data_IF_032749908232
#
_entry.id   IF_032749908232
#
_cell.length_a   1.000
_cell.length_b   1.000
_cell.length_c   1.000
_cell.angle_alpha   90.00
_cell.angle_beta   90.00
_cell.angle_gamma   90.00
#
_symmetry.space_group_name_H-M   'P 1'
#
loop_
_entity.id
_entity.type
_entity.pdbx_description
1 polymer ?
#
# COMPACT_ATOMS: atom_id res chain seq x y z
N UNK A 1 3.72 30.02 -5.25
CA UNK A 1 2.94 28.78 -5.49
C UNK A 1 2.30 28.01 -4.55
N UNK A 2 1.16 27.53 -4.84
CA UNK A 2 -0.17 27.14 -4.18
C UNK A 2 0.36 25.91 -4.50
N UNK A 3 -0.43 24.73 -3.10
CA UNK A 3 -0.10 23.66 -2.97
C UNK A 3 -0.68 22.71 -4.63
N UNK A 4 -1.53 23.02 -5.35
CA UNK A 4 -2.03 22.79 -6.15
C UNK A 4 -1.12 22.61 -7.29
N UNK A 5 -0.02 23.22 -7.34
CA UNK A 5 0.90 23.72 -8.26
C UNK A 5 2.57 22.77 -8.08
N UNK A 6 2.34 21.94 -6.61
CA UNK A 6 3.01 21.24 -6.36
C UNK A 6 3.22 19.68 -6.81
N UNK A 7 4.29 19.11 -7.06
CA UNK A 7 4.38 17.71 -7.60
C UNK A 7 4.55 17.01 -6.33
N UNK A 8 3.95 15.94 -6.90
CA UNK A 8 4.00 14.41 -5.86
C UNK A 8 4.76 13.99 -6.14
N UNK A 9 5.57 13.57 -5.20
CA UNK A 9 6.65 12.64 -4.47
C UNK A 9 6.57 11.61 -3.86
N UNK A 10 7.11 10.57 -4.68
CA UNK A 10 7.23 9.08 -4.24
C UNK A 10 8.69 8.50 -3.44
N UNK A 11 8.55 8.23 -2.31
CA UNK A 11 9.90 7.76 -1.74
C UNK A 11 9.38 6.94 -0.31
N UNK A 12 10.58 6.51 0.03
CA UNK A 12 10.46 5.74 1.16
C UNK A 12 10.01 6.37 2.89
N UNK A 13 9.58 6.08 3.49
CA UNK A 13 9.22 7.29 4.58
C UNK A 13 10.24 7.40 5.51
N UNK A 14 10.95 8.23 6.33
CA UNK A 14 11.54 8.13 7.48
C UNK A 14 11.15 8.41 8.89
N UNK A 15 12.09 7.61 9.45
CA UNK A 15 11.02 7.37 11.07
C UNK A 15 10.08 7.99 11.36
N UNK A 16 10.43 9.63 11.69
CA UNK A 16 9.57 10.59 11.95
C UNK A 16 8.37 11.02 11.27
N UNK A 17 7.62 10.55 9.87
CA UNK A 17 6.77 10.05 9.71
C UNK A 17 5.60 9.51 9.80
N UNK A 18 6.44 8.19 10.48
CA UNK A 18 5.39 7.14 10.78
C UNK A 18 4.28 7.41 11.23
N UNK A 19 3.96 8.34 12.41
CA UNK A 19 3.06 8.54 12.88
C UNK A 19 1.94 9.18 12.20
N UNK A 20 2.13 10.15 11.40
CA UNK A 20 1.56 10.99 10.01
C UNK A 20 1.07 9.65 9.21
N UNK A 21 1.35 9.46 8.26
CA UNK A 21 1.32 8.13 7.64
C UNK A 21 0.18 7.04 8.56
N UNK A 22 0.47 6.77 9.82
CA UNK A 22 -0.49 5.64 10.88
C UNK A 22 -1.61 6.80 10.57
N UNK A 23 -1.36 7.69 11.05
CA UNK A 23 -2.93 8.40 10.67
C UNK A 23 -3.72 8.64 9.43
N UNK A 24 -2.96 9.12 8.48
CA UNK A 24 -3.49 9.10 7.59
C UNK A 24 -4.37 7.34 7.03
N UNK A 25 -3.55 6.80 7.23
CA UNK A 25 -4.07 5.21 7.08
C UNK A 25 -5.31 4.55 8.07
N UNK A 26 -5.40 5.20 9.88
CA UNK A 26 -6.29 5.02 10.21
C UNK A 26 -7.42 6.11 9.73
N UNK A 27 -7.31 7.17 9.36
CA UNK A 27 -8.35 8.27 8.67
C UNK A 27 -8.92 7.41 7.56
N UNK A 28 -8.23 6.82 6.82
CA UNK A 28 -9.04 6.20 5.04
C UNK A 28 -10.33 5.54 6.21
N UNK A 29 -9.48 4.10 7.05
CA UNK A 29 -9.74 2.76 7.08
C UNK A 29 -10.63 2.66 8.30
N UNK A 30 -10.80 3.53 8.95
CA UNK A 30 -11.59 3.80 10.37
C UNK A 30 -12.90 4.46 9.23
N UNK A 31 -12.36 5.71 8.71
CA UNK A 31 -13.11 6.79 8.51
C UNK A 31 -14.19 6.64 7.48
N UNK A 32 -13.66 6.08 7.02
CA UNK A 32 -14.01 5.46 5.14
C UNK A 32 -14.68 4.06 5.59
N UNK A 33 -14.60 3.43 6.04
CA UNK A 33 -14.22 1.85 5.89
C UNK A 33 -14.92 0.94 7.02
N UNK A 34 -15.03 1.86 8.20
CA UNK A 34 -15.33 1.30 9.40
C UNK A 34 -14.63 0.09 10.25
N UNK A 35 -13.25 0.47 9.88
CA UNK A 35 -12.58 -0.74 10.31
C UNK A 35 -11.64 0.15 12.07
N UNK A 36 -11.80 -0.99 12.49
CA UNK A 36 -11.39 -0.03 14.17
C UNK A 36 -10.41 0.30 14.11
N UNK A 37 -10.13 2.15 14.48
CA UNK A 37 -8.90 2.45 14.13
C UNK A 37 -7.58 1.43 15.34
N UNK A 38 -7.61 0.89 16.29
CA UNK A 38 -6.44 -0.72 16.82
C UNK A 38 -6.49 -1.44 15.98
N UNK A 39 -6.98 -1.43 15.04
CA UNK A 39 -6.43 -2.60 13.46
C UNK A 39 -6.11 -2.66 12.41
N UNK A 40 -5.66 -0.60 12.20
CA UNK A 40 -5.28 -0.84 11.08
C UNK A 40 -3.48 -0.54 11.32
N UNK A 41 -2.94 0.40 12.34
CA UNK A 41 -1.44 0.06 12.53
C UNK A 41 -0.73 -1.54 12.20
N UNK A 42 0.21 -1.48 11.42
CA UNK A 42 0.85 -3.12 11.64
C UNK A 42 1.48 -2.61 13.09
N UNK A 43 1.63 -3.67 13.26
CA UNK A 43 2.43 -3.56 14.83
C UNK A 43 3.79 -3.76 15.07
N UNK A 44 4.61 -2.66 15.90
CA UNK A 44 5.47 -2.31 15.81
C UNK A 44 7.07 -3.65 16.02
N UNK A 45 6.37 -4.55 16.18
CA UNK A 45 7.24 -5.97 16.24
C UNK A 45 7.57 -6.50 15.02
N UNK A 46 6.49 -6.24 14.44
CA UNK A 46 6.98 -6.43 12.79
C UNK A 46 8.00 -5.19 11.96
N UNK A 47 8.27 -4.82 12.00
CA UNK A 47 9.48 -3.93 11.92
C UNK A 47 8.69 -3.41 10.57
N UNK A 48 7.39 -2.93 10.43
CA UNK A 48 6.72 -2.16 8.81
C UNK A 48 8.31 -1.44 8.47
N UNK A 49 8.18 -1.65 6.91
CA UNK A 49 8.84 -0.44 6.20
C UNK A 49 7.29 0.10 5.76
N UNK A 50 7.48 1.95 5.56
CA UNK A 50 6.51 2.79 4.62
C UNK A 50 7.24 3.33 3.65
N UNK A 51 6.02 3.28 2.73
CA UNK A 51 6.08 4.37 1.77
C UNK A 51 5.10 5.42 1.48
N UNK A 52 5.79 6.52 1.24
CA UNK A 52 4.34 7.86 0.86
C UNK A 52 4.32 8.72 -0.51
N UNK A 53 3.25 8.91 -0.84
CA UNK A 53 3.41 9.94 -1.59
C UNK A 53 3.47 11.40 -1.00
N UNK A 54 4.15 12.21 -1.27
CA UNK A 54 3.69 13.46 -0.48
C UNK A 54 3.52 14.68 -1.10
N UNK A 55 2.61 15.50 -1.22
CA UNK A 55 2.77 16.66 -2.04
C UNK A 55 2.60 17.59 -1.09
N UNK A 56 3.86 18.78 -1.59
CA UNK A 56 4.53 19.71 -0.68
C UNK A 56 5.18 19.23 0.19
N UNK A 57 4.98 19.29 1.90
CA UNK A 57 5.33 18.66 2.90
C UNK A 57 4.26 17.68 3.24
N UNK A 58 3.45 18.00 2.48
CA UNK A 58 2.25 16.87 3.14
C UNK A 58 2.00 15.84 2.52
N UNK A 59 1.86 14.41 3.56
CA UNK A 59 1.82 12.98 3.08
C UNK A 59 0.22 12.71 2.23
N UNK A 60 0.11 12.59 1.37
CA UNK A 60 -1.11 12.19 0.96
C UNK A 60 -1.54 10.69 0.55
N UNK A 61 -0.88 9.86 0.80
CA UNK A 61 -0.90 8.55 0.32
C UNK A 61 0.50 7.80 0.87
N UNK A 62 -0.19 6.40 1.70
CA UNK A 62 0.88 5.55 2.38
C UNK A 62 0.88 4.26 2.06
N UNK A 63 1.78 3.59 2.49
CA UNK A 63 1.60 1.87 2.54
C UNK A 63 3.18 1.31 3.12
N UNK A 64 2.28 -0.06 3.27
CA UNK A 64 3.08 -0.48 4.09
C UNK A 64 4.05 -1.72 3.85
N UNK A 65 4.90 -2.40 3.79
CA UNK A 65 5.12 -3.80 3.78
C UNK A 65 5.84 -4.23 5.12
N UNK A 66 5.45 -5.75 5.83
CA UNK A 66 6.48 -6.35 6.70
C UNK A 66 6.60 -7.87 6.39
N UNK A 67 7.28 -8.30 7.44
CA UNK A 67 7.77 -9.82 7.17
C UNK A 67 6.70 -10.38 8.64
N UNK A 68 5.93 -11.28 8.24
CA UNK A 68 5.00 -12.41 9.38
C UNK A 68 4.84 -13.86 8.81
N UNK A 69 5.59 -14.67 9.60
CA UNK A 69 5.25 -15.74 9.65
C UNK A 69 6.52 -16.08 8.18
N UNK A 70 7.35 -15.44 7.83
CA UNK A 70 7.94 -15.81 7.16
C UNK A 70 7.44 -15.51 5.89
N UNK A 71 7.04 -14.77 5.86
CA UNK A 71 6.00 -13.92 4.54
C UNK A 71 6.22 -12.45 4.43
N UNK A 72 6.56 -12.47 3.03
CA UNK A 72 6.40 -10.52 3.00
C UNK A 72 5.19 -10.19 2.47
N UNK A 73 4.60 -9.52 3.53
CA UNK A 73 3.14 -8.88 3.22
C UNK A 73 3.28 -7.27 2.90
N UNK A 74 2.06 -6.69 1.97
CA UNK A 74 2.43 -5.59 1.78
C UNK A 74 0.77 -5.14 1.33
N UNK A 75 0.30 -3.69 2.14
CA UNK A 75 -0.70 -3.63 2.53
C UNK A 75 -0.43 -2.57 3.48
N UNK A 76 -1.70 -2.03 3.96
CA UNK A 76 -2.67 -0.58 4.34
C UNK A 76 -2.24 0.43 3.56
N UNK A 77 -2.76 0.62 2.22
CA UNK A 77 -2.44 1.21 1.15
C UNK A 77 -3.68 1.99 1.37
N UNK A 78 -3.42 3.33 1.32
CA UNK A 78 -4.24 4.52 1.28
C UNK A 78 -3.73 5.96 0.78
N UNK A 79 -4.53 6.08 0.17
CA UNK A 79 -4.71 7.74 -0.54
C UNK A 79 -5.50 8.32 0.12
N UNK A 80 -5.50 9.90 0.38
CA UNK A 80 -6.62 10.86 0.61
C UNK A 80 -7.92 10.99 -0.34
N UNK A 81 -9.12 10.99 0.10
CA UNK A 81 -9.87 10.83 -0.98
C UNK A 81 -9.66 11.82 -1.44
N UNK A 82 -9.07 13.19 -1.12
CA UNK A 82 -9.41 14.48 -1.94
C UNK A 82 -8.29 14.25 -3.53
N UNK A 83 -7.37 13.20 -3.03
CA UNK A 83 -6.39 12.83 -4.26
C UNK A 83 -6.58 11.36 -5.03
N UNK A 84 -7.53 11.06 -4.85
CA UNK A 84 -8.30 10.42 -5.72
C UNK A 84 -8.74 10.46 -7.20
N UNK A 85 -8.23 9.50 -7.95
CA UNK A 85 -8.77 9.69 -9.38
C UNK A 85 -7.38 10.25 -10.11
N UNK A 86 -6.13 10.55 -9.72
CA UNK A 86 -5.20 11.15 -10.02
C UNK A 86 -3.68 9.97 -10.53
N UNK A 87 -4.08 8.82 -10.14
CA UNK A 87 -3.52 7.99 -10.60
C UNK A 87 -1.72 7.71 -9.03
N UNK A 88 -2.48 8.65 -8.67
CA UNK A 88 -1.48 8.68 -6.92
C UNK A 88 -1.17 7.30 -6.45
N UNK A 89 -2.84 6.69 -6.12
CA UNK A 89 -2.24 5.38 -5.72
C UNK A 89 -1.27 4.09 -6.58
N UNK A 90 -1.81 4.25 -7.81
CA UNK A 90 -1.09 3.57 -8.74
C UNK A 90 0.25 3.68 -8.80
N UNK A 91 0.53 4.92 -8.53
CA UNK A 91 2.33 4.95 -8.76
C UNK A 91 2.69 4.72 -7.60
N UNK A 92 2.38 5.67 -6.22
CA UNK A 92 2.66 4.40 -4.70
C UNK A 92 2.49 3.55 -4.98
N UNK A 93 1.93 2.81 -5.53
CA UNK A 93 1.64 0.85 -5.22
C UNK A 93 2.86 0.55 -5.92
N UNK A 94 3.03 0.93 -6.91
CA UNK A 94 4.32 1.05 -8.09
C UNK A 94 5.75 1.37 -7.51
N UNK A 95 5.82 1.96 -7.23
CA UNK A 95 7.13 2.45 -6.32
C UNK A 95 7.44 2.02 -5.30
N UNK A 96 6.77 1.27 -4.05
CA UNK A 96 6.70 0.70 -3.31
C UNK A 96 7.03 -0.55 -3.21
N UNK A 97 6.53 -1.61 -4.52
CA UNK A 97 6.62 -2.76 -4.97
C UNK A 97 8.21 -3.20 -5.44
N UNK A 98 8.76 -2.20 -6.59
CA UNK A 98 10.05 -1.82 -7.39
C UNK A 98 11.12 -1.86 -6.39
N UNK A 99 10.84 -1.14 -5.29
CA UNK A 99 11.94 -1.15 -4.14
C UNK A 99 11.90 -2.27 -3.03
N UNK A 100 10.57 -2.90 -3.43
CA UNK A 100 10.64 -4.15 -2.40
C UNK A 100 11.05 -4.83 -2.41
N UNK A 101 10.90 -5.51 -4.01
CA UNK A 101 11.46 -6.90 -4.96
C UNK A 101 12.77 -5.80 -5.10
N UNK A 102 13.53 -4.86 -4.78
CA UNK A 102 14.83 -4.95 -5.39
C UNK A 102 15.46 -4.60 -3.89
N UNK A 103 14.91 -5.57 -2.75
CA UNK A 103 15.57 -6.20 -1.83
C UNK A 103 15.91 -7.20 -1.15
N UNK A 104 15.68 -7.67 -2.39
CA UNK A 104 15.83 -9.58 -2.57
C UNK A 104 14.90 -10.10 -1.77
N UNK A 105 13.37 -9.84 -2.40
CA UNK A 105 12.58 -10.19 -1.80
C UNK A 105 11.78 -10.87 -3.17
N UNK A 106 11.72 -12.35 -2.90
CA UNK A 106 10.92 -12.97 -4.23
C UNK A 106 9.49 -12.74 -4.34
N UNK A 107 8.57 -12.73 -3.16
CA UNK A 107 7.53 -12.98 -3.43
C UNK A 107 6.86 -11.85 -1.75
N UNK A 108 5.63 -11.66 -2.66
CA UNK A 108 5.02 -10.77 -1.66
C UNK A 108 3.87 -11.02 -1.65
N UNK A 109 2.57 -11.08 -0.68
CA UNK A 109 1.55 -11.80 -0.29
C UNK A 109 0.80 -10.33 -0.25
N UNK A 110 -0.52 -10.24 -0.46
CA UNK A 110 -1.21 -9.35 0.16
C UNK A 110 -2.49 -9.55 -0.17
N UNK A 111 -3.55 -9.08 0.78
CA UNK A 111 -5.13 -8.97 0.73
C UNK A 111 -5.91 -7.65 -0.09
N UNK A 112 -6.00 -7.74 -1.17
CA UNK A 112 -6.56 -6.64 -1.72
C UNK A 112 -8.41 -6.45 -1.76
N UNK A 113 -8.64 -5.17 -1.98
CA UNK A 113 -9.90 -5.04 -2.59
C UNK A 113 -9.64 -5.15 -3.78
N UNK A 114 -11.26 -5.52 -4.38
CA UNK A 114 -11.52 -5.29 -6.16
C UNK A 114 -10.52 -4.40 -7.02
N UNK A 115 -10.58 -3.56 -6.51
CA UNK A 115 -9.76 -2.31 -7.73
C UNK A 115 -8.17 -2.68 -7.33
N UNK A 116 -7.46 -3.33 -6.52
CA UNK A 116 -6.04 -3.46 -6.38
C UNK A 116 -6.07 -4.52 -6.45
N UNK A 117 -7.16 -5.82 -6.92
CA UNK A 117 -6.39 -6.99 -7.46
C UNK A 117 -6.59 -6.99 -8.65
N UNK A 118 -7.42 -5.80 -9.35
CA UNK A 118 -7.02 -5.92 -11.13
C UNK A 118 -5.76 -5.03 -10.79
N UNK A 119 -5.27 -4.26 -10.22
CA UNK A 119 -4.05 -3.62 -10.06
C UNK A 119 -3.05 -4.37 -10.39
N UNK A 120 -3.17 -5.16 -9.45
CA UNK A 120 -1.83 -6.31 -8.99
C UNK A 120 -1.55 -7.45 -10.48
N UNK A 121 -3.00 -7.65 -10.64
CA UNK A 121 -3.01 -8.68 -12.14
C UNK A 121 -2.73 -7.76 -13.36
N UNK A 122 -2.45 -7.10 -13.41
CA UNK A 122 -2.38 -6.11 -14.29
C UNK A 122 -0.39 -6.17 -14.17
N UNK A 123 0.35 -6.50 -12.96
CA UNK A 123 1.49 -6.33 -12.94
C UNK A 123 1.86 -7.86 -12.66
N UNK A 124 1.17 -8.49 -13.17
CA UNK A 124 1.24 -10.50 -12.96
C UNK A 124 1.27 -11.02 -11.80
N UNK A 125 0.29 -10.40 -10.78
CA UNK A 125 -0.40 -11.05 -9.53
C UNK A 125 -1.38 -11.72 -9.64
N UNK A 126 -1.52 -12.92 -9.10
CA UNK A 126 -2.50 -14.47 -8.97
C UNK A 126 -3.07 -14.08 -7.82
N UNK A 127 -4.69 -14.49 -8.23
CA UNK A 127 -5.34 -14.45 -6.59
C UNK A 127 -4.71 -16.06 -6.35
N UNK A 128 -4.90 -16.25 -5.29
CA UNK A 128 -4.49 -17.42 -4.24
C UNK A 128 -5.63 -17.86 -3.67
N UNK A 129 -6.64 -17.40 -3.20
CA UNK A 129 -7.89 -18.52 -3.09
C UNK A 129 -9.41 -17.33 -2.77
N UNK A 130 -10.22 -18.10 -2.31
CA UNK A 130 -11.62 -17.13 -2.10
C UNK A 130 -11.33 -15.99 -1.39
N UNK A 131 -12.65 -15.05 -1.71
CA UNK A 131 -12.58 -13.49 -1.30
C UNK A 131 -12.91 -13.87 0.32
N UNK A 132 -12.96 -13.03 1.35
CA UNK A 132 -13.18 -13.14 2.42
C UNK A 132 -13.82 -11.65 2.54
N UNK A 133 -14.72 -11.83 3.61
CA UNK A 133 -15.50 -10.26 4.37
C UNK A 133 -14.40 -9.92 5.54
N UNK A 134 -14.14 -8.23 5.69
CA UNK A 134 -13.55 -7.94 6.46
C UNK A 134 -14.12 -6.52 7.16
N UNK A 135 -14.67 -6.06 7.83
CA UNK A 135 -15.53 -5.04 8.18
C UNK A 135 -16.83 -4.49 6.31
N UNK A 136 -17.50 -5.90 6.19
CA UNK A 136 -18.00 -5.12 5.12
C UNK A 136 -17.12 -5.33 3.47
N UNK A 137 -16.13 -5.24 3.46
CA UNK A 137 -15.25 -5.07 2.38
C UNK A 137 -14.82 -6.66 2.11
N UNK A 138 -15.01 -7.21 0.75
CA UNK A 138 -14.62 -7.87 0.31
C UNK A 138 -13.02 -8.11 0.20
N UNK A 139 -11.85 -9.13 0.70
CA UNK A 139 -10.73 -9.07 0.64
C UNK A 139 -10.25 -10.33 0.15
N UNK A 140 -9.61 -10.07 -1.15
CA UNK A 140 -9.12 -11.22 -1.94
C UNK A 140 -7.90 -11.64 -1.54
N UNK A 141 -7.17 -12.92 -1.41
CA UNK A 141 -5.56 -12.75 -1.33
C UNK A 141 -5.04 -12.61 -2.58
N UNK A 142 -4.13 -12.50 -2.66
CA UNK A 142 -3.43 -12.58 -4.31
C UNK A 142 -1.77 -12.65 -3.50
N UNK A 143 -0.94 -12.82 -4.64
CA UNK A 143 0.74 -13.53 -4.58
C UNK A 143 1.40 -12.29 -5.50
N UNK A 144 2.06 -11.66 -5.60
CA UNK A 144 3.14 -11.11 -6.97
C UNK A 144 4.35 -11.96 -6.41
N UNK A 145 5.14 -12.59 -7.83
CA UNK A 145 5.86 -13.05 -8.00
C UNK A 145 7.32 -11.93 -8.56
N UNK A 146 8.34 -11.75 -8.09
CA UNK A 146 9.41 -10.72 -8.17
C UNK A 146 9.33 -10.87 -10.27
N UNK A 147 9.92 -12.25 -10.44
CA UNK A 147 10.15 -12.27 -11.74
C UNK A 147 8.93 -11.96 -12.82
N UNK A 148 7.58 -12.54 -12.16
CA UNK A 148 6.44 -12.19 -13.07
C UNK A 148 6.02 -10.55 -13.06
N UNK A 149 6.12 -9.92 -11.68
CA UNK A 149 6.20 -8.47 -11.58
C UNK A 149 6.87 -7.63 -12.52
N UNK A 150 8.51 -8.24 -12.62
CA UNK A 150 9.29 -7.49 -13.35
C UNK A 150 9.44 -7.64 -14.86
N UNK A 151 8.86 -8.59 -15.29
CA UNK A 151 8.31 -9.47 -16.28
C UNK A 151 7.53 -8.57 -17.52
N UNK A 152 6.02 -8.30 -16.13
CA UNK A 152 4.96 -6.82 -16.88
C UNK A 152 5.38 -5.44 -16.70
N UNK A 153 6.72 -5.36 -15.93
CA UNK A 153 6.88 -3.85 -16.23
C UNK A 153 7.62 -3.84 -17.65
N UNK A 154 7.80 -4.83 -18.70
CA UNK A 154 8.04 -4.21 -19.79
C UNK A 154 9.67 -4.98 -19.53
#
# INVERSE_FOLDING_TARGET
MTEENKEVLFRRAVPSEKAALQKLQIDVFSGEQGIPPEKVPVLPSLAPQYWCAVKGSVPIGAVAAWREEGKIHWGRFAVKKEYRGQHIGQELALYSLRDLFSQQVDTVYLGARDATVKLMEKWGGKVIGASSFFHGSAITPVILQRDDFWRAQG
#
